data_IF_686637776813
#
_entry.id   IF_686637776813
#
_cell.length_a   1.000
_cell.length_b   1.000
_cell.length_c   1.000
_cell.angle_alpha   90.00
_cell.angle_beta   90.00
_cell.angle_gamma   90.00
#
_symmetry.space_group_name_H-M   'P 1'
#
loop_
_entity.id
_entity.type
_entity.pdbx_description
1 polymer ?
#
# COMPACT_ATOMS: atom_id res chain seq x y z
N UNK A 1 -3.14 57.92 -27.49
CA UNK A 1 -3.50 56.57 -27.24
C UNK A 1 -3.23 55.83 -26.46
N UNK A 2 -1.64 55.68 -25.89
CA UNK A 2 -1.06 54.92 -25.56
C UNK A 2 -1.30 55.07 -23.80
N UNK A 3 -1.45 56.41 -23.73
CA UNK A 3 -2.01 56.93 -22.14
C UNK A 3 -2.95 56.32 -21.06
N UNK A 4 -4.03 55.94 -22.15
CA UNK A 4 -5.51 55.12 -21.59
C UNK A 4 -4.95 53.74 -21.58
N UNK A 5 -4.43 53.02 -22.37
CA UNK A 5 -3.57 51.79 -21.74
C UNK A 5 -3.09 51.62 -21.11
N UNK A 6 -2.45 52.16 -20.07
CA UNK A 6 -1.66 51.93 -18.94
C UNK A 6 -2.71 51.92 -17.88
N UNK A 7 -3.66 52.86 -17.68
CA UNK A 7 -4.64 53.33 -16.63
C UNK A 7 -5.65 52.19 -16.62
N UNK A 8 -6.01 51.53 -17.53
CA UNK A 8 -6.78 50.56 -17.90
C UNK A 8 -6.16 49.18 -17.04
N UNK A 9 -4.88 48.84 -17.32
CA UNK A 9 -3.94 47.67 -17.04
C UNK A 9 -3.78 48.09 -15.10
N UNK A 10 -3.54 49.52 -14.68
CA UNK A 10 -3.10 49.14 -13.44
C UNK A 10 -4.42 49.16 -12.20
N UNK A 11 -5.33 49.47 -13.01
CA UNK A 11 -7.21 49.56 -12.39
C UNK A 11 -7.67 48.27 -12.28
N UNK A 12 -7.00 47.07 -13.38
CA UNK A 12 -7.36 46.10 -13.15
C UNK A 12 -6.86 45.34 -11.93
N UNK A 13 -5.37 45.47 -12.31
CA UNK A 13 -4.16 44.82 -10.95
C UNK A 13 -4.86 45.08 -9.74
N UNK A 14 -5.50 46.18 -9.67
CA UNK A 14 -5.70 46.76 -7.73
C UNK A 14 -6.99 45.59 -7.60
N UNK A 15 -7.74 45.42 -8.55
CA UNK A 15 -8.74 44.83 -7.96
C UNK A 15 -8.68 43.46 -7.70
N UNK A 16 -7.81 42.92 -8.33
CA UNK A 16 -7.11 41.37 -7.98
C UNK A 16 -6.86 41.19 -6.37
N UNK A 17 -5.76 42.84 -5.93
CA UNK A 17 -5.56 42.22 -4.80
C UNK A 17 -6.48 42.49 -3.41
N UNK A 18 -7.35 42.82 -3.64
CA UNK A 18 -8.76 42.57 -2.41
C UNK A 18 -9.17 41.47 -2.11
N UNK A 19 -9.08 40.50 -3.25
CA UNK A 19 -10.05 39.09 -3.07
C UNK A 19 -10.08 38.20 -2.12
N UNK A 20 -8.62 38.35 -1.51
CA UNK A 20 -8.09 36.84 0.02
C UNK A 20 -8.06 37.52 0.80
N UNK A 21 -8.84 38.07 1.49
CA UNK A 21 -9.20 38.45 3.14
C UNK A 21 -10.78 38.23 3.27
N UNK A 22 -10.88 36.80 3.40
CA UNK A 22 -11.99 36.66 4.24
C UNK A 22 -12.66 34.93 4.18
N UNK A 23 -11.80 34.06 5.38
CA UNK A 23 -12.69 33.15 5.98
C UNK A 23 -11.72 32.52 7.27
N UNK A 24 -11.82 33.08 8.17
CA UNK A 24 -11.66 32.74 9.97
C UNK A 24 -12.93 32.14 10.18
N UNK A 25 -12.58 30.73 10.42
CA UNK A 25 -13.28 29.71 10.71
C UNK A 25 -13.83 29.69 12.18
N UNK A 26 -15.36 29.54 12.36
CA UNK A 26 -15.61 29.31 14.25
C UNK A 26 -16.13 27.82 13.61
N UNK A 27 -15.43 26.57 13.85
CA UNK A 27 -16.04 25.43 14.95
C UNK A 27 -16.48 25.80 16.09
N UNK A 28 -18.01 24.84 15.89
CA UNK A 28 -19.16 25.05 16.85
C UNK A 28 -18.37 23.95 18.08
N UNK A 29 -18.65 24.20 19.06
CA UNK A 29 -18.67 23.68 20.20
C UNK A 29 -18.60 22.18 19.96
N UNK A 30 -17.61 20.99 20.33
CA UNK A 30 -18.39 19.13 20.25
C UNK A 30 -18.49 19.28 21.60
N UNK A 31 -19.84 18.53 21.64
CA UNK A 31 -21.02 17.73 22.43
C UNK A 31 -19.71 17.11 22.90
N UNK A 32 -19.61 16.46 23.97
CA UNK A 32 -18.83 15.44 24.94
C UNK A 32 -19.51 14.14 24.64
N UNK A 33 -19.54 12.99 24.27
CA UNK A 33 -20.65 11.69 23.75
C UNK A 33 -20.67 11.25 25.45
N UNK A 34 -21.99 11.33 25.86
CA UNK A 34 -22.44 10.52 27.04
C UNK A 34 -21.56 8.95 27.32
N UNK A 35 -21.01 8.75 28.83
CA UNK A 35 -20.48 7.27 28.79
C UNK A 35 -21.36 6.13 28.73
N UNK A 36 -21.33 5.16 27.60
CA UNK A 36 -21.74 4.19 27.75
C UNK A 36 -21.66 2.88 28.65
N UNK A 37 -22.55 2.46 29.80
CA UNK A 37 -22.19 1.53 30.82
C UNK A 37 -21.77 0.18 29.87
N UNK A 38 -20.51 -0.40 30.67
CA UNK A 38 -20.13 -1.70 30.57
C UNK A 38 -21.12 -2.75 30.63
N UNK A 39 -20.92 -3.76 29.47
CA UNK A 39 -21.84 -5.01 29.69
C UNK A 39 -21.45 -5.46 30.68
N UNK A 40 -21.68 -6.20 32.08
CA UNK A 40 -21.49 -7.45 32.87
C UNK A 40 -21.36 -8.28 31.37
N UNK A 41 -20.79 -9.01 31.59
CA UNK A 41 -20.80 -10.97 31.21
C UNK A 41 -20.85 -11.66 32.45
N UNK A 42 -21.73 -12.47 31.71
CA UNK A 42 -21.80 -13.75 32.97
C UNK A 42 -20.64 -14.66 32.63
N UNK A 43 -20.10 -14.95 34.34
CA UNK A 43 -19.62 -16.25 34.23
C UNK A 43 -20.04 -17.55 33.53
N UNK A 44 -19.13 -18.07 33.16
CA UNK A 44 -19.97 -19.23 32.41
C UNK A 44 -19.12 -20.48 33.32
N UNK A 45 -20.00 -21.25 33.94
CA UNK A 45 -19.47 -22.20 34.45
C UNK A 45 -18.85 -23.66 33.47
N UNK A 46 -17.84 -23.62 34.44
CA UNK A 46 -17.32 -25.21 33.45
C UNK A 46 -17.69 -26.14 33.18
N UNK A 47 -18.39 -26.95 32.20
CA UNK A 47 -19.00 -28.07 32.28
C UNK A 47 -17.69 -29.38 32.10
N UNK A 48 -18.73 -30.58 32.57
CA UNK A 48 -17.54 -31.26 33.09
C UNK A 48 -17.12 -32.28 31.44
N UNK A 49 -15.78 -32.80 31.90
CA UNK A 49 -14.94 -32.94 30.68
C UNK A 49 -15.46 -34.82 30.36
N UNK A 50 -16.47 -35.00 28.96
CA UNK A 50 -16.34 -36.48 28.64
C UNK A 50 -14.88 -36.68 28.32
N UNK A 51 -15.21 -38.22 28.96
CA UNK A 51 -13.66 -38.89 28.69
C UNK A 51 -14.06 -39.90 27.24
N UNK A 52 -13.18 -39.53 25.99
CA UNK A 52 -13.02 -39.54 25.03
C UNK A 52 -12.25 -41.04 24.73
N UNK A 53 -13.13 -42.09 23.96
CA UNK A 53 -12.97 -43.03 23.94
C UNK A 53 -11.95 -43.10 22.45
N UNK A 54 -11.06 -44.01 22.74
CA UNK A 54 -9.88 -44.20 21.33
C UNK A 54 -10.78 -45.22 20.41
N UNK A 55 -10.81 -44.29 19.09
CA UNK A 55 -11.47 -44.93 17.52
C UNK A 55 -10.25 -45.82 17.44
N UNK A 56 -10.86 -46.78 16.38
CA UNK A 56 -9.09 -47.89 15.73
C UNK A 56 -8.69 -46.60 14.97
N UNK A 57 -7.56 -46.33 14.94
CA UNK A 57 -6.21 -46.28 13.55
C UNK A 57 -6.93 -46.65 12.13
N UNK A 58 -7.32 -46.07 11.60
CA UNK A 58 -8.21 -46.23 10.23
C UNK A 58 -6.06 -45.89 9.99
N UNK A 59 -6.05 -46.88 8.62
CA UNK A 59 -4.82 -46.40 8.16
C UNK A 59 -4.90 -45.22 6.85
N UNK A 60 -4.87 -44.53 7.18
CA UNK A 60 -4.75 -42.61 6.15
C UNK A 60 -3.71 -43.67 5.38
N UNK A 61 -3.55 -43.85 4.27
CA UNK A 61 -2.49 -43.57 2.95
C UNK A 61 -2.72 -42.24 3.13
N UNK A 62 -1.25 -41.58 3.17
CA UNK A 62 -1.20 -39.82 3.04
C UNK A 62 -0.74 -39.96 1.21
N UNK A 63 -1.61 -39.53 0.88
CA UNK A 63 -1.34 -38.96 -0.63
C UNK A 63 0.44 -38.04 -0.23
N UNK A 64 1.18 -38.67 -0.84
CA UNK A 64 2.40 -37.43 -1.22
C UNK A 64 1.87 -36.18 -1.19
N UNK A 65 1.97 -35.09 -0.22
CA UNK A 65 2.27 -34.15 -0.07
C UNK A 65 3.74 -33.34 -1.29
N UNK A 66 3.15 -33.06 -2.11
CA UNK A 66 3.81 -32.09 -3.34
C UNK A 66 4.39 -31.13 -2.39
N UNK A 67 6.19 -31.47 -1.82
CA UNK A 67 7.20 -31.03 -1.55
C UNK A 67 6.99 -29.62 -2.46
N UNK A 68 6.88 -28.85 -3.42
CA UNK A 68 7.31 -28.11 -4.21
C UNK A 68 8.36 -27.34 -3.59
N UNK A 69 9.28 -27.29 -4.32
CA UNK A 69 10.74 -26.56 -4.19
C UNK A 69 10.82 -25.44 -3.38
N UNK A 70 10.71 -24.93 -2.36
CA UNK A 70 11.34 -24.08 -1.27
C UNK A 70 12.12 -23.22 -2.21
N UNK A 71 13.25 -23.86 -3.48
CA UNK A 71 14.34 -23.02 -3.85
C UNK A 71 13.76 -22.06 -4.62
N UNK A 72 12.44 -21.74 -5.00
CA UNK A 72 11.69 -20.32 -6.17
C UNK A 72 11.35 -19.34 -4.99
N UNK A 73 11.35 -19.41 -3.80
CA UNK A 73 10.33 -18.50 -3.29
C UNK A 73 11.81 -17.07 -2.40
N UNK A 74 11.47 -16.43 -2.81
CA UNK A 74 12.40 -15.14 -2.76
C UNK A 74 12.49 -14.50 -1.57
N UNK A 75 10.70 -14.04 -1.31
CA UNK A 75 10.77 -13.48 -0.32
C UNK A 75 9.28 -13.74 0.24
N UNK A 76 8.73 -13.93 1.31
CA UNK A 76 8.01 -14.74 1.94
C UNK A 76 7.91 -13.86 3.47
N UNK A 77 7.16 -12.75 3.69
CA UNK A 77 7.52 -12.48 5.14
C UNK A 77 6.02 -11.45 5.44
N UNK A 78 5.85 -10.99 6.62
CA UNK A 78 4.64 -9.95 6.82
C UNK A 78 5.54 -8.49 7.79
N UNK A 79 5.14 -7.72 7.10
CA UNK A 79 5.33 -6.52 7.37
C UNK A 79 5.03 -5.62 7.61
N UNK A 80 5.22 -4.14 8.52
CA UNK A 80 4.32 -3.20 8.84
C UNK A 80 5.13 -1.80 7.89
N UNK A 81 3.63 -1.80 7.21
CA UNK A 81 3.97 -0.31 6.61
C UNK A 81 3.58 0.84 7.47
N UNK A 82 4.20 2.01 8.13
CA UNK A 82 3.48 3.00 8.45
C UNK A 82 2.24 3.86 7.44
N UNK A 83 1.40 4.65 7.60
CA UNK A 83 0.46 5.16 6.91
C UNK A 83 1.35 6.05 6.69
N UNK A 84 1.27 7.28 5.94
CA UNK A 84 2.09 7.95 4.62
C UNK A 84 3.74 7.91 4.51
N UNK A 85 3.84 6.37 4.93
CA UNK A 85 4.98 6.34 4.18
C UNK A 85 5.06 4.97 3.36
N UNK A 86 6.41 4.36 3.01
CA UNK A 86 6.56 3.52 1.94
C UNK A 86 7.61 2.45 2.97
N UNK A 87 7.23 0.94 1.73
CA UNK A 87 8.50 0.03 2.37
C UNK A 87 9.07 -0.42 0.71
N UNK A 88 10.21 -0.76 0.76
CA UNK A 88 10.99 -0.96 -1.01
C UNK A 88 11.54 -2.31 -0.57
N UNK A 89 11.09 -3.60 -1.37
CA UNK A 89 11.44 -4.90 -0.83
C UNK A 89 12.31 -5.08 -2.22
N UNK A 90 13.67 -4.70 -2.09
CA UNK A 90 14.45 -5.12 -3.50
C UNK A 90 15.01 -6.48 -3.68
N UNK A 91 14.96 -6.68 -4.83
CA UNK A 91 15.25 -8.50 -4.83
C UNK A 91 16.62 -8.69 -4.78
N UNK A 92 17.37 -8.04 -5.00
CA UNK A 92 19.14 -8.15 -4.38
C UNK A 92 19.46 -8.36 -2.90
N UNK A 93 18.69 -7.51 -2.29
CA UNK A 93 18.58 -8.42 -0.62
C UNK A 93 17.97 -9.36 -0.29
N UNK A 94 18.13 -10.10 -1.30
CA UNK A 94 16.83 -11.19 -1.14
C UNK A 94 17.52 -12.62 -2.24
N UNK A 95 18.54 -12.28 -2.57
CA UNK A 95 19.61 -13.29 -3.32
C UNK A 95 19.34 -13.00 -4.88
N UNK A 96 18.39 -12.00 -5.62
CA UNK A 96 18.38 -12.20 -6.98
C UNK A 96 19.32 -10.69 -7.03
N UNK A 97 20.04 -10.72 -7.52
CA UNK A 97 21.27 -9.85 -7.58
C UNK A 97 20.91 -8.91 -9.87
N UNK A 98 19.71 -9.25 -10.17
CA UNK A 98 19.38 -9.22 -11.26
C UNK A 98 18.86 -10.25 -11.64
N UNK A 99 17.57 -9.24 -12.19
CA UNK A 99 16.75 -10.20 -12.85
C UNK A 99 17.18 -10.23 -14.75
N UNK A 100 16.54 -10.73 -15.53
CA UNK A 100 16.87 -11.33 -16.52
C UNK A 100 15.50 -10.81 -17.87
N UNK A 101 15.20 -10.60 -19.32
CA UNK A 101 14.50 -10.42 -19.81
C UNK A 101 13.38 -11.55 -20.18
N UNK A 102 12.56 -11.71 -19.43
CA UNK A 102 11.25 -12.85 -20.05
C UNK A 102 11.40 -13.67 -18.47
N UNK A 103 12.02 -13.51 -18.03
CA UNK A 103 12.04 -14.13 -16.20
C UNK A 103 10.61 -13.71 -15.85
N UNK A 104 9.76 -14.43 -15.01
CA UNK A 104 8.87 -13.98 -14.25
C UNK A 104 8.77 -14.46 -12.79
N UNK A 105 7.91 -13.90 -12.35
CA UNK A 105 7.94 -13.52 -10.57
C UNK A 105 6.25 -13.81 -10.47
N UNK A 106 6.04 -14.40 -9.50
CA UNK A 106 4.21 -14.04 -8.93
C UNK A 106 4.71 -13.23 -7.41
N UNK A 107 3.81 -12.11 -7.48
CA UNK A 107 4.04 -11.38 -6.63
C UNK A 107 1.98 -11.92 -5.87
N UNK A 108 2.45 -11.75 -4.35
CA UNK A 108 0.95 -12.20 -3.81
C UNK A 108 1.43 -11.15 -2.20
N UNK A 109 0.32 -10.14 -2.46
CA UNK A 109 0.71 -9.24 -1.08
C UNK A 109 -1.12 -9.30 -0.45
N UNK A 110 -1.50 -9.37 0.36
CA UNK A 110 -2.28 -8.81 1.62
C UNK A 110 -1.86 -8.45 2.63
N UNK A 111 -2.72 -7.14 2.92
CA UNK A 111 -3.14 -6.35 3.97
C UNK A 111 -4.42 -5.55 4.31
N UNK A 112 -3.77 -5.61 5.71
CA UNK A 112 -5.26 -5.30 6.53
C UNK A 112 -5.89 -3.83 6.10
N UNK A 113 -4.74 -2.83 5.25
CA UNK A 113 -5.50 -1.62 5.15
C UNK A 113 -5.03 -1.37 3.35
N UNK A 114 -5.40 -0.48 3.10
CA UNK A 114 -5.75 0.35 1.31
C UNK A 114 -4.19 0.31 0.96
N UNK A 115 -3.28 -0.03 0.09
CA UNK A 115 -1.93 0.91 0.02
C UNK A 115 -1.92 0.46 -1.39
N UNK A 116 -0.98 1.23 -2.22
CA UNK A 116 -0.82 1.07 -3.47
C UNK A 116 0.28 0.28 -3.48
N UNK A 117 0.89 -1.09 -4.91
CA UNK A 117 1.56 -1.74 -5.12
C UNK A 117 2.04 -1.45 -6.36
N UNK A 118 3.63 -1.07 -6.12
CA UNK A 118 4.39 -1.06 -7.48
C UNK A 118 5.48 -1.99 -7.81
N UNK A 119 5.60 -2.47 -9.05
CA UNK A 119 6.77 -3.18 -9.18
C UNK A 119 7.26 -2.31 -10.52
N UNK A 120 9.15 -1.89 -10.11
CA UNK A 120 9.58 -1.65 -11.01
C UNK A 120 11.15 -1.49 -11.01
N UNK A 121 12.16 -0.89 -11.65
CA UNK A 121 13.41 -1.14 -12.05
C UNK A 121 13.82 -0.03 -10.58
N UNK A 122 14.93 -0.77 -9.83
CA UNK A 122 15.81 0.47 -8.98
C UNK A 122 16.19 1.59 -9.48
N UNK A 123 16.18 1.30 -10.67
CA UNK A 123 16.66 2.95 -11.07
C UNK A 123 16.03 4.04 -11.32
N UNK A 124 14.90 3.66 -10.92
CA UNK A 124 13.85 4.68 -10.79
C UNK A 124 13.23 4.92 -9.19
N UNK A 125 13.87 4.23 -8.26
CA UNK A 125 13.60 4.05 -6.99
C UNK A 125 13.52 5.21 -6.35
N UNK A 126 14.65 6.48 -6.93
CA UNK A 126 14.91 7.48 -5.95
C UNK A 126 14.01 8.62 -6.88
N UNK A 127 12.91 8.17 -7.82
CA UNK A 127 12.39 9.13 -7.82
C UNK A 127 10.98 8.73 -7.04
N UNK A 128 10.58 7.57 -7.01
CA UNK A 128 9.78 6.82 -6.28
C UNK A 128 10.25 7.04 -4.34
N UNK A 129 11.13 7.37 -4.37
CA UNK A 129 10.95 7.83 -2.47
C UNK A 129 10.93 9.51 -2.69
N UNK A 130 11.84 10.10 -3.77
CA UNK A 130 11.93 12.12 -3.40
C UNK A 130 10.52 12.43 -4.06
N UNK A 131 9.91 12.10 -4.24
CA UNK A 131 8.58 12.63 -5.08
C UNK A 131 7.32 11.85 -4.35
N UNK A 132 5.90 12.60 -3.85
CA UNK A 132 5.02 11.72 -3.40
C UNK A 132 4.19 11.45 -4.63
N UNK A 133 2.75 10.62 -4.87
CA UNK A 133 2.67 10.27 -5.69
C UNK A 133 1.27 11.35 -5.37
N UNK A 134 0.51 11.44 -7.21
CA UNK A 134 -0.26 12.16 -7.28
C UNK A 134 -1.70 11.93 -7.10
N UNK A 135 -2.66 12.10 -6.97
CA UNK A 135 -4.24 11.64 -7.56
C UNK A 135 -4.41 12.29 -9.01
N UNK A 136 -4.22 11.66 -10.07
CA UNK A 136 -5.17 11.67 -11.02
C UNK A 136 -6.66 11.50 -10.98
N UNK A 137 -7.46 12.71 -11.18
CA UNK A 137 -8.75 12.81 -11.12
C UNK A 137 -9.12 11.84 -12.40
N UNK A 138 -9.01 12.23 -13.78
CA UNK A 138 -9.31 12.03 -15.07
C UNK A 138 -8.84 10.42 -15.43
N UNK A 139 -7.99 10.01 -14.36
CA UNK A 139 -7.75 8.65 -15.27
C UNK A 139 -7.57 7.78 -14.02
N UNK A 140 -8.57 8.68 -12.79
CA UNK A 140 -9.13 7.67 -11.46
C UNK A 140 -7.66 6.86 -11.07
N UNK A 141 -6.52 7.06 -10.83
CA UNK A 141 -5.17 6.70 -10.28
C UNK A 141 -4.50 7.28 -9.66
N UNK A 142 -3.17 6.78 -8.74
CA UNK A 142 -2.31 7.55 -8.49
C UNK A 142 -1.09 7.41 -9.75
N UNK A 143 -1.13 9.00 -10.03
CA UNK A 143 0.58 9.23 -11.01
C UNK A 143 1.71 9.14 -9.70
N UNK A 144 2.52 8.33 -10.27
CA UNK A 144 3.86 7.93 -9.95
C UNK A 144 5.14 8.67 -10.55
N UNK A 145 6.43 8.96 -10.28
CA UNK A 145 7.14 9.88 -11.41
C UNK A 145 8.05 8.19 -11.72
N UNK A 146 8.53 8.18 -12.44
CA UNK A 146 9.72 6.76 -13.25
C UNK A 146 8.58 6.18 -13.98
N UNK A 147 9.98 4.87 -14.66
CA UNK A 147 8.90 4.28 -15.70
C UNK A 147 8.73 2.94 -14.25
N UNK A 148 7.27 2.73 -14.27
CA UNK A 148 6.65 1.62 -13.51
C UNK A 148 6.03 0.26 -14.38
N UNK A 149 6.65 -1.00 -14.13
CA UNK A 149 6.37 -1.96 -14.34
C UNK A 149 5.15 -2.61 -14.67
N UNK A 150 4.81 -2.09 -13.04
CA UNK A 150 3.02 -2.63 -12.94
C UNK A 150 2.44 -1.93 -11.71
N UNK A 151 1.75 -1.44 -11.86
CA UNK A 151 1.11 -0.50 -10.50
C UNK A 151 -0.51 -1.16 -10.17
N UNK A 152 -0.96 -1.33 -8.92
CA UNK A 152 -2.22 -1.54 -8.94
C UNK A 152 -2.61 -0.82 -7.35
N UNK A 153 -3.53 0.12 -7.49
CA UNK A 153 -3.99 1.35 -6.73
C UNK A 153 -4.85 0.32 -5.47
N UNK A 154 -5.29 1.04 -4.44
CA UNK A 154 -5.91 0.86 -3.25
C UNK A 154 -6.22 -0.82 -3.04
N UNK A 155 -4.89 -1.37 -2.72
CA UNK A 155 -4.84 -2.92 -2.93
C UNK A 155 -4.86 -2.98 -1.17
N UNK A 156 -6.11 -4.25 -1.33
CA UNK A 156 -6.19 -4.89 -0.03
C UNK A 156 -5.40 -6.58 -0.06
N UNK A 157 -5.91 -7.09 -0.96
CA UNK A 157 -5.14 -8.56 -1.82
C UNK A 157 -4.79 -8.64 -3.21
N UNK A 158 -3.77 -8.66 -3.60
CA UNK A 158 -3.34 -9.04 -5.09
C UNK A 158 -2.25 -10.40 -5.07
N UNK A 159 -2.80 -11.04 -5.99
CA UNK A 159 -1.98 -12.30 -6.82
C UNK A 159 -1.48 -11.98 -8.29
N UNK A 160 -0.34 -11.44 -8.25
CA UNK A 160 -0.11 -11.20 -10.26
C UNK A 160 0.97 -11.52 -10.55
N UNK A 161 1.35 -12.02 -11.67
CA UNK A 161 2.51 -12.09 -12.37
C UNK A 161 3.38 -11.05 -13.11
N UNK A 162 4.39 -10.75 -12.77
CA UNK A 162 5.16 -9.67 -13.64
C UNK A 162 6.41 -10.47 -14.23
N UNK A 163 6.57 -9.85 -15.96
CA UNK A 163 7.28 -10.39 -16.43
C UNK A 163 8.48 -9.39 -16.90
N UNK A 164 10.15 -9.57 -16.34
CA UNK A 164 10.83 -8.82 -16.97
C UNK A 164 11.16 -8.54 -18.09
N UNK A 165 10.86 -6.68 -18.63
CA UNK A 165 10.86 -6.78 -19.45
C UNK A 165 12.00 -7.11 -20.72
N UNK A 166 12.54 -6.89 -21.75
CA UNK A 166 13.76 -7.26 -22.44
C UNK A 166 15.05 -6.16 -21.74
N UNK A 167 15.64 -7.00 -21.96
CA UNK A 167 17.39 -6.69 -21.00
C UNK A 167 17.53 -6.94 -19.71
N UNK A 168 18.84 -7.15 -19.18
CA UNK A 168 18.87 -7.36 -17.64
C UNK A 168 19.34 -5.80 -16.60
N UNK A 169 18.12 -6.47 -15.95
CA UNK A 169 18.30 -4.86 -14.71
C UNK A 169 17.81 -5.45 -13.09
N UNK A 170 17.92 -4.57 -11.91
CA UNK A 170 17.46 -4.66 -10.68
C UNK A 170 16.17 -4.05 -11.00
N UNK A 171 15.62 -4.95 -9.84
CA UNK A 171 13.99 -4.36 -9.53
C UNK A 171 13.69 -4.87 -8.07
N UNK A 172 12.77 -3.98 -7.70
CA UNK A 172 11.87 -3.31 -6.41
C UNK A 172 10.83 -4.05 -6.54
N UNK A 173 9.82 -4.38 -5.16
CA UNK A 173 8.20 -4.14 -5.26
C UNK A 173 8.44 -3.30 -3.85
N UNK A 174 7.91 -2.00 -4.31
CA UNK A 174 7.26 -0.96 -3.59
C UNK A 174 5.74 -1.35 -3.08
N UNK A 175 5.62 -1.01 -1.57
CA UNK A 175 4.61 -0.38 -1.10
C UNK A 175 4.18 0.49 -0.49
N UNK A 176 3.31 0.97 -0.65
CA UNK A 176 2.95 2.90 -0.66
C UNK A 176 1.72 3.21 -0.07
N UNK A 177 1.82 3.81 1.44
CA UNK A 177 0.55 4.02 2.48
C UNK A 177 0.30 5.48 1.88
N UNK A 178 1.01 6.20 1.01
CA UNK A 178 1.46 8.11 1.07
C UNK A 178 -0.22 7.98 -0.18
N UNK A 179 -0.59 7.48 -0.10
CA UNK A 179 -2.55 7.54 -1.11
C UNK A 179 -3.18 7.69 0.16
N UNK A 180 -2.89 8.50 0.83
CA UNK A 180 -3.98 8.79 2.05
C UNK A 180 -4.13 10.33 1.86
N UNK A 181 -5.45 10.47 1.29
CA UNK A 181 -5.61 11.92 1.74
C UNK A 181 -5.05 12.43 2.99
N UNK A 182 -4.36 13.85 2.40
CA UNK A 182 -3.77 14.68 3.37
C UNK A 182 -4.33 15.48 4.92
N UNK A 183 -5.69 14.39 5.05
CA UNK A 183 -6.57 15.14 6.35
C UNK A 183 -7.06 14.11 7.03
N UNK A 184 -5.96 12.93 6.81
CA UNK A 184 -6.70 11.40 7.72
C UNK A 184 -5.16 11.74 8.62
N UNK A 185 -5.43 12.55 9.72
CA UNK A 185 -4.51 12.80 10.83
C UNK A 185 -4.97 11.50 11.72
N UNK A 186 -4.41 10.06 11.08
CA UNK A 186 -4.48 9.19 10.95
C UNK A 186 -2.93 8.68 12.10
N UNK A 187 -2.64 9.17 13.77
CA UNK A 187 -2.03 9.35 14.18
C UNK A 187 -1.28 7.41 14.12
N UNK A 188 0.11 7.49 13.47
CA UNK A 188 0.73 6.21 13.45
C UNK A 188 0.50 5.11 13.41
N UNK A 189 -1.01 4.85 12.28
CA UNK A 189 -1.19 3.44 12.14
C UNK A 189 -0.48 3.06 10.96
N UNK A 190 -0.39 1.27 11.09
CA UNK A 190 0.61 0.57 10.48
C UNK A 190 0.02 -0.56 9.29
N UNK A 191 -0.01 -0.74 8.46
CA UNK A 191 -0.58 -1.73 7.55
C UNK A 191 -0.08 -2.90 7.89
N UNK A 192 -0.19 -4.12 7.94
CA UNK A 192 0.43 -5.37 7.97
C UNK A 192 0.40 -5.79 6.91
N UNK A 193 0.68 -5.89 6.09
CA UNK A 193 1.23 -6.49 4.82
C UNK A 193 1.76 -7.93 4.86
N UNK A 194 1.12 -8.98 4.59
CA UNK A 194 1.98 -10.14 4.22
C UNK A 194 2.06 -10.00 2.46
N UNK A 195 3.72 -10.80 2.20
CA UNK A 195 4.26 -10.26 1.10
C UNK A 195 4.79 -11.59 0.69
N UNK A 196 4.43 -12.65 -0.45
CA UNK A 196 5.42 -13.73 -1.07
C UNK A 196 5.61 -13.37 -2.45
N UNK A 197 6.92 -13.63 -2.50
CA UNK A 197 7.66 -13.51 -4.29
C UNK A 197 8.08 -14.69 -4.80
N UNK A 198 7.78 -15.38 -5.97
CA UNK A 198 7.94 -16.34 -6.17
C UNK A 198 8.46 -16.35 -7.30
N UNK A 199 9.69 -16.95 -7.99
CA UNK A 199 10.61 -16.92 -9.64
C UNK A 199 9.72 -18.35 -10.03
N UNK A 200 8.66 -17.83 -10.89
CA UNK A 200 8.06 -19.08 -11.52
C UNK A 200 8.91 -19.33 -13.01
N UNK A 201 9.30 -18.68 -13.83
CA UNK A 201 10.18 -18.65 -14.82
C UNK A 201 11.77 -18.10 -15.02
#
# INVERSE_FOLDING_TARGET
MRKKVIFLVFGLLLIAAVGIAGCTSEPEASAAPEATPEPTIPVATPEPTAEITPEPVGSDVLEPVTTQSLQNVIYDQRIGVTINYYHIIQFRDHGVDFCYGGEQYEIEVESDKSLNVLFMQDTNIDNFRNYRPEWNSNQRKWDYRGKIVSQFDDTYHRKFVVTIPEGTGRYSLCLDTRNSPKDLVVARETAMVDVKITRIK
#
